data_IF_562348107186
#
_entry.id   IF_562348107186
#
_cell.length_a   1.000
_cell.length_b   1.000
_cell.length_c   1.000
_cell.angle_alpha   90.00
_cell.angle_beta   90.00
_cell.angle_gamma   90.00
#
_symmetry.space_group_name_H-M   'P 1'
#
loop_
_entity.id
_entity.type
_entity.pdbx_description
1 polymer ?
#
# COMPACT_ATOMS: atom_id res chain seq x y z
N UNK A 1 -50.19 15.26 -49.38
CA UNK A 1 -50.48 15.09 -47.74
C UNK A 1 -49.55 14.77 -47.40
N UNK A 2 -49.45 15.78 -46.41
CA UNK A 2 -49.33 16.32 -44.63
C UNK A 2 -48.20 15.34 -43.76
N UNK A 3 -47.97 15.41 -42.77
CA UNK A 3 -47.67 16.50 -41.78
C UNK A 3 -46.20 16.57 -40.92
N UNK A 4 -45.89 16.90 -40.81
CA UNK A 4 -44.57 17.59 -39.31
C UNK A 4 -45.54 17.52 -38.24
N UNK A 5 -44.81 17.31 -36.92
CA UNK A 5 -43.88 18.31 -36.43
C UNK A 5 -42.70 17.82 -35.15
N UNK A 6 -42.12 18.34 -34.66
CA UNK A 6 -41.26 18.93 -33.46
C UNK A 6 -41.53 17.73 -32.42
N UNK A 7 -39.72 17.43 -31.80
CA UNK A 7 -39.02 18.24 -30.81
C UNK A 7 -38.18 17.55 -30.20
N UNK A 8 -37.04 18.62 -30.60
CA UNK A 8 -36.56 19.13 -29.48
C UNK A 8 -35.33 18.40 -28.76
N UNK A 9 -33.97 18.16 -28.93
CA UNK A 9 -32.92 18.27 -27.95
C UNK A 9 -33.40 18.87 -26.68
N UNK A 10 -33.05 18.20 -25.70
CA UNK A 10 -31.87 19.03 -24.90
C UNK A 10 -30.90 17.93 -23.64
N UNK A 11 -29.63 18.79 -23.71
CA UNK A 11 -29.01 18.66 -22.86
C UNK A 11 -29.05 18.00 -21.08
N UNK A 12 -28.21 17.66 -20.75
CA UNK A 12 -28.66 16.84 -19.16
C UNK A 12 -29.09 18.01 -18.17
N UNK A 13 -30.22 17.50 -17.43
CA UNK A 13 -30.96 18.47 -16.55
C UNK A 13 -30.19 18.37 -15.07
N UNK A 14 -29.54 19.55 -15.10
CA UNK A 14 -29.08 19.96 -13.70
C UNK A 14 -30.01 19.77 -12.44
N UNK A 15 -29.36 18.96 -11.21
CA UNK A 15 -30.11 19.12 -10.22
C UNK A 15 -29.51 20.43 -9.62
N UNK A 16 -29.74 21.90 -9.70
CA UNK A 16 -29.08 22.78 -9.17
C UNK A 16 -29.30 22.91 -7.31
N UNK A 17 -28.21 22.84 -6.86
CA UNK A 17 -27.92 23.47 -5.49
C UNK A 17 -28.70 25.10 -5.33
N UNK A 18 -30.10 25.36 -4.78
CA UNK A 18 -30.27 26.65 -4.59
C UNK A 18 -29.44 27.53 -3.56
N UNK A 19 -28.24 28.43 -4.31
CA UNK A 19 -27.88 29.17 -3.71
C UNK A 19 -28.09 30.91 -4.33
N UNK A 20 -28.74 31.74 -3.24
CA UNK A 20 -29.13 33.08 -3.11
C UNK A 20 -27.94 33.68 -4.00
N UNK A 21 -27.84 34.40 -4.73
CA UNK A 21 -26.65 35.40 -5.47
C UNK A 21 -26.57 36.57 -5.07
N UNK A 22 -25.38 36.57 -3.94
CA UNK A 22 -24.53 37.91 -3.95
C UNK A 22 -23.63 38.12 -5.05
N UNK A 23 -23.10 39.12 -5.49
CA UNK A 23 -22.53 39.59 -6.71
C UNK A 23 -20.82 39.92 -6.18
N UNK A 24 -20.11 39.62 -6.85
CA UNK A 24 -18.80 40.17 -6.93
C UNK A 24 -17.66 39.80 -6.12
N UNK A 25 -17.10 38.37 -6.74
CA UNK A 25 -15.75 38.26 -6.76
C UNK A 25 -15.02 37.48 -7.76
N UNK A 26 -13.66 37.40 -8.18
CA UNK A 26 -13.35 37.10 -9.41
C UNK A 26 -13.48 35.69 -9.66
N UNK A 27 -13.48 35.28 -10.43
CA UNK A 27 -13.30 33.95 -11.00
C UNK A 27 -11.72 32.94 -10.74
N UNK A 28 -11.43 32.43 -9.30
CA UNK A 28 -10.91 31.56 -8.99
C UNK A 28 -11.38 30.41 -9.64
N UNK A 29 -10.53 29.58 -10.56
CA UNK A 29 -10.82 28.13 -10.62
C UNK A 29 -10.64 27.29 -9.91
N UNK A 30 -11.99 26.66 -9.61
CA UNK A 30 -11.82 25.43 -8.21
C UNK A 30 -10.54 24.41 -8.48
N UNK A 31 -9.67 25.14 -7.36
CA UNK A 31 -8.47 23.92 -6.95
C UNK A 31 -8.66 22.59 -7.59
N UNK A 32 -8.55 21.95 -8.26
CA UNK A 32 -8.36 20.56 -8.52
C UNK A 32 -8.46 19.72 -7.12
N UNK A 33 -9.02 19.42 -6.63
CA UNK A 33 -8.75 18.23 -4.79
C UNK A 33 -8.03 17.43 -5.90
N UNK A 34 -6.80 16.91 -5.49
CA UNK A 34 -6.21 15.79 -5.58
C UNK A 34 -6.98 14.55 -5.18
N UNK A 35 -7.97 14.27 -5.49
CA UNK A 35 -8.97 12.93 -5.15
C UNK A 35 -9.07 11.61 -5.80
N UNK A 36 -7.28 11.31 -5.92
CA UNK A 36 -7.46 9.99 -5.42
C UNK A 36 -5.69 9.61 -5.54
N UNK A 37 -5.80 9.39 -4.22
CA UNK A 37 -3.82 9.18 -3.97
C UNK A 37 -4.15 7.65 -4.89
N UNK A 38 -3.04 7.73 -5.48
CA UNK A 38 -2.43 6.26 -6.39
C UNK A 38 -1.48 5.70 -6.02
N UNK A 39 -2.05 5.08 -5.13
CA UNK A 39 -0.47 3.52 -4.58
C UNK A 39 -0.03 3.18 -5.54
N UNK A 40 -0.51 2.58 -6.64
CA UNK A 40 0.28 1.68 -7.83
C UNK A 40 2.28 2.70 -8.13
N UNK A 41 1.27 4.16 -8.26
CA UNK A 41 2.83 5.35 -8.50
C UNK A 41 3.60 5.33 -7.10
N UNK A 42 3.10 5.34 -6.09
CA UNK A 42 3.97 5.23 -4.65
C UNK A 42 5.05 3.71 -4.60
N UNK A 43 4.20 2.83 -5.32
CA UNK A 43 5.34 1.68 -5.44
C UNK A 43 6.21 1.76 -6.56
N UNK A 44 5.49 1.77 -7.77
CA UNK A 44 6.57 1.86 -9.07
C UNK A 44 7.61 2.89 -8.19
N UNK A 45 7.46 4.27 -7.66
CA UNK A 45 8.74 4.83 -7.63
C UNK A 45 9.57 4.37 -6.19
N UNK A 46 9.46 3.20 -5.33
CA UNK A 46 10.20 2.65 -4.49
C UNK A 46 10.20 1.30 -4.52
N UNK A 47 9.81 0.59 -6.20
CA UNK A 47 10.01 -0.67 -6.58
C UNK A 47 11.56 -1.46 -5.82
N UNK A 48 12.31 -0.50 -6.92
CA UNK A 48 13.77 -0.32 -6.87
C UNK A 48 15.04 -0.60 -5.70
N UNK A 49 13.90 -0.11 -4.74
CA UNK A 49 14.81 0.04 -3.32
C UNK A 49 14.11 -1.21 -2.86
N UNK A 50 13.86 -2.63 -2.90
CA UNK A 50 13.21 -3.77 -2.61
C UNK A 50 13.77 -4.96 -3.63
N UNK A 51 13.28 -4.79 -4.97
CA UNK A 51 13.34 -5.48 -6.11
C UNK A 51 14.31 -5.12 -6.93
N UNK A 52 15.52 -6.17 -7.07
CA UNK A 52 16.79 -5.50 -8.18
C UNK A 52 16.04 -6.10 -9.56
N UNK A 53 16.16 -4.98 -10.63
CA UNK A 53 15.71 -5.20 -11.93
C UNK A 53 16.68 -6.33 -12.37
N UNK A 54 17.74 -6.45 -11.93
CA UNK A 54 19.29 -7.57 -12.23
C UNK A 54 18.27 -9.01 -12.01
N UNK A 55 17.95 -9.34 -10.77
CA UNK A 55 17.85 -10.58 -10.02
C UNK A 55 16.05 -10.70 -10.70
N UNK A 56 15.34 -9.93 -11.08
CA UNK A 56 14.02 -10.40 -11.90
C UNK A 56 13.40 -10.39 -12.73
N UNK A 57 14.40 -9.79 -13.63
CA UNK A 57 13.95 -9.39 -14.95
C UNK A 57 12.79 -8.00 -14.65
N UNK A 58 12.21 -7.89 -13.26
CA UNK A 58 11.28 -7.53 -13.06
C UNK A 58 11.18 -5.50 -13.56
N UNK A 59 10.60 -5.12 -14.48
CA UNK A 59 9.80 -3.81 -14.71
C UNK A 59 8.63 -3.81 -14.03
N UNK A 60 8.37 -2.80 -13.16
CA UNK A 60 7.16 -2.33 -11.98
C UNK A 60 5.87 -2.59 -13.11
N UNK A 61 5.30 -3.68 -12.36
CA UNK A 61 3.92 -3.93 -13.04
C UNK A 61 2.90 -4.10 -12.15
N UNK A 62 1.58 -3.70 -12.54
CA UNK A 62 0.66 -3.82 -11.45
C UNK A 62 0.38 -5.18 -11.34
N UNK A 63 0.32 -6.18 -12.64
CA UNK A 63 -0.17 -7.54 -12.39
C UNK A 63 0.87 -8.61 -11.48
N UNK A 64 2.56 -7.68 -11.15
CA UNK A 64 3.55 -8.28 -10.83
C UNK A 64 2.92 -8.77 -9.43
N UNK A 65 2.79 -10.49 -9.03
CA UNK A 65 3.00 -10.97 -8.21
C UNK A 65 3.51 -10.48 -6.94
N UNK A 66 4.85 -9.69 -6.42
CA UNK A 66 5.55 -8.98 -5.73
C UNK A 66 4.52 -7.92 -5.00
N UNK A 67 3.64 -7.13 -6.44
CA UNK A 67 2.92 -5.81 -6.45
C UNK A 67 1.74 -5.99 -5.91
N UNK A 68 1.28 -7.75 -5.96
CA UNK A 68 -0.06 -7.48 -5.65
C UNK A 68 -0.29 -8.30 -4.11
N UNK A 69 0.65 -8.85 -3.98
CA UNK A 69 1.22 -9.02 -2.18
C UNK A 69 1.71 -8.29 -1.61
N UNK A 70 2.21 -6.83 -2.06
CA UNK A 70 2.16 -5.66 -1.33
C UNK A 70 1.25 -4.90 -1.23
N UNK A 71 0.09 -4.69 -2.16
CA UNK A 71 -1.57 -4.27 -2.22
C UNK A 71 -2.39 -5.27 -1.16
N UNK A 72 -2.12 -5.91 -1.10
CA UNK A 72 -2.83 -7.03 0.08
C UNK A 72 -2.19 -6.39 1.56
N UNK A 73 -1.14 -6.59 1.68
CA UNK A 73 -0.60 -5.92 3.00
C UNK A 73 -0.83 -4.76 3.43
N UNK A 74 -0.69 -3.46 2.12
CA UNK A 74 -1.31 -2.17 1.98
C UNK A 74 -2.65 -2.02 2.77
N UNK A 75 -3.52 -3.37 1.79
CA UNK A 75 -4.89 -3.19 2.39
C UNK A 75 -5.47 -3.75 4.07
N UNK A 76 -4.88 -4.07 4.51
CA UNK A 76 -4.63 -4.90 5.85
C UNK A 76 -3.96 -3.68 6.86
N UNK A 77 -2.88 -2.91 6.22
CA UNK A 77 -2.22 -1.66 7.34
C UNK A 77 -3.20 -0.27 7.04
N UNK A 78 -4.04 -0.23 6.21
CA UNK A 78 -5.44 0.35 5.85
C UNK A 78 -6.43 0.41 6.83
N UNK A 79 -7.09 -0.68 7.85
CA UNK A 79 -8.01 -1.59 7.96
C UNK A 79 -8.09 -0.25 9.43
N UNK A 80 -9.34 0.20 9.59
CA UNK A 80 -9.04 1.36 10.63
C UNK A 80 -9.20 0.62 12.19
N UNK A 81 -8.51 -0.53 12.57
CA UNK A 81 -8.52 -1.18 13.63
C UNK A 81 -7.32 -1.40 13.70
N UNK A 82 -6.06 -1.65 12.76
CA UNK A 82 -4.62 -1.97 12.74
C UNK A 82 -4.02 -1.50 13.95
N UNK A 83 -3.69 -2.12 15.10
CA UNK A 83 -2.86 -1.79 16.25
C UNK A 83 -1.06 -1.97 15.43
N UNK A 84 -1.06 -2.44 14.76
CA UNK A 84 0.41 -2.90 13.46
C UNK A 84 1.44 -1.47 13.70
N UNK A 85 0.48 -0.11 13.38
CA UNK A 85 1.11 1.07 12.76
C UNK A 85 0.72 1.96 13.70
N UNK A 86 0.12 2.02 14.58
CA UNK A 86 -0.57 3.04 15.29
C UNK A 86 0.99 3.52 16.27
N UNK A 87 0.76 4.73 16.32
CA UNK A 87 2.24 5.83 17.07
C UNK A 87 3.49 5.72 16.37
N UNK A 88 3.55 5.18 15.04
CA UNK A 88 4.72 5.72 13.75
C UNK A 88 4.68 7.19 13.27
N UNK A 89 5.49 7.22 13.89
CA UNK A 89 6.15 9.06 13.22
C UNK A 89 6.79 8.79 11.85
N UNK A 90 5.48 8.62 10.88
CA UNK A 90 6.21 8.23 9.27
C UNK A 90 6.94 9.48 8.70
N UNK A 91 7.31 10.61 9.31
CA UNK A 91 7.91 11.70 8.83
C UNK A 91 9.90 11.35 9.29
N UNK A 92 10.05 9.90 9.94
CA UNK A 92 11.01 10.07 10.99
C UNK A 92 11.63 8.46 11.43
N UNK A 93 10.37 7.64 10.86
CA UNK A 93 10.61 6.02 11.17
C UNK A 93 11.21 5.65 9.88
N UNK A 94 11.65 4.83 9.73
CA UNK A 94 12.23 4.19 8.31
C UNK A 94 11.53 2.49 8.72
N UNK A 95 11.73 1.75 10.04
CA UNK A 95 11.71 0.80 10.42
C UNK A 95 10.33 0.54 10.87
N UNK A 96 9.88 -0.42 10.68
CA UNK A 96 8.76 -0.74 11.29
C UNK A 96 8.46 -2.10 11.72
N UNK A 97 8.11 -2.42 13.28
CA UNK A 97 8.13 -3.63 13.62
C UNK A 97 6.46 -3.96 14.53
N UNK A 98 6.63 -5.40 13.64
CA UNK A 98 5.31 -5.98 13.86
C UNK A 98 5.86 -7.37 15.26
N UNK A 99 4.41 -7.40 15.52
CA UNK A 99 4.18 -8.66 16.35
C UNK A 99 4.15 -9.74 15.67
N UNK A 100 4.68 -10.72 15.43
CA UNK A 100 4.49 -12.29 14.46
C UNK A 100 2.81 -12.66 14.73
N UNK A 101 2.46 -12.48 15.78
CA UNK A 101 1.09 -13.08 16.36
C UNK A 101 0.12 -12.26 15.85
N UNK A 102 0.14 -10.71 15.94
CA UNK A 102 -0.58 -9.76 15.60
C UNK A 102 -1.05 -9.24 14.10
N UNK A 103 0.55 -10.12 13.42
CA UNK A 103 0.68 -10.29 11.67
C UNK A 103 0.07 -10.86 11.49
N UNK A 104 -0.14 -11.92 11.75
CA UNK A 104 -0.78 -13.55 11.72
C UNK A 104 -2.13 -13.47 11.61
N UNK A 105 -2.41 -13.42 12.71
CA UNK A 105 -4.34 -12.96 13.00
C UNK A 105 -4.70 -11.87 12.11
N UNK A 106 -4.01 -11.05 11.44
CA UNK A 106 -4.93 -9.92 10.60
C UNK A 106 -4.37 -9.90 9.23
N UNK A 107 -3.52 -11.11 8.98
CA UNK A 107 -3.42 -10.84 7.58
C UNK A 107 -4.78 -11.78 6.44
N UNK A 108 -5.58 -11.50 5.25
CA UNK A 108 -6.08 -12.09 4.45
C UNK A 108 -5.52 -13.60 4.38
N UNK A 109 -4.06 -13.62 4.31
CA UNK A 109 -3.77 -14.40 3.57
C UNK A 109 -3.42 -15.59 4.65
N UNK A 110 -4.06 -16.75 4.16
CA UNK A 110 -4.62 -17.90 4.66
C UNK A 110 -3.79 -18.69 5.06
N UNK A 111 -2.01 -18.59 4.64
CA UNK A 111 -1.02 -19.17 4.48
C UNK A 111 -0.03 -17.90 4.59
N UNK A 112 0.19 -16.98 5.43
CA UNK A 112 1.09 -16.09 5.64
C UNK A 112 2.12 -16.63 6.48
N UNK A 113 2.07 -17.68 7.53
CA UNK A 113 3.13 -18.46 8.12
C UNK A 113 3.65 -19.17 6.91
N UNK A 114 3.17 -19.90 6.17
CA UNK A 114 3.79 -21.11 5.71
C UNK A 114 4.89 -20.13 4.36
N UNK A 115 3.93 -19.02 3.87
CA UNK A 115 4.93 -17.98 2.69
C UNK A 115 5.80 -17.72 3.56
N UNK A 116 5.99 -17.06 4.80
CA UNK A 116 7.03 -16.40 5.59
C UNK A 116 8.14 -17.35 6.08
N UNK A 117 7.50 -19.06 5.54
CA UNK A 117 8.71 -19.99 6.12
C UNK A 117 9.54 -20.28 4.23
N UNK A 118 8.84 -20.08 3.57
CA UNK A 118 9.12 -20.56 2.21
C UNK A 118 9.36 -19.36 0.98
N UNK A 119 9.27 -18.36 1.46
CA UNK A 119 9.98 -17.09 0.49
C UNK A 119 9.91 -15.88 1.72
N UNK A 120 10.46 -15.74 2.89
CA UNK A 120 10.60 -14.59 3.76
C UNK A 120 11.13 -13.51 3.10
N UNK A 121 12.31 -13.39 2.43
CA UNK A 121 12.62 -12.21 1.68
C UNK A 121 11.56 -11.61 0.60
N UNK A 122 10.35 -12.17 -0.29
CA UNK A 122 9.64 -12.13 -0.82
C UNK A 122 8.97 -10.70 -0.10
N UNK A 123 8.63 -11.92 1.05
CA UNK A 123 7.21 -11.34 2.07
C UNK A 123 7.81 -10.31 2.85
N UNK A 124 9.13 -10.13 3.24
CA UNK A 124 9.46 -9.10 4.15
C UNK A 124 9.72 -7.49 2.73
N UNK A 125 10.13 -8.17 1.51
CA UNK A 125 10.32 -6.81 0.32
C UNK A 125 8.89 -6.53 0.25
N UNK A 126 7.57 -7.21 0.13
CA UNK A 126 6.60 -7.08 -0.47
C UNK A 126 5.50 -5.80 0.63
N UNK A 127 5.78 -6.71 2.09
CA UNK A 127 5.49 -5.66 3.34
C UNK A 127 6.36 -4.69 3.36
N UNK A 128 7.61 -4.02 2.89
CA UNK A 128 8.24 -2.97 2.94
C UNK A 128 7.82 -2.01 2.06
N UNK A 129 7.37 -2.32 0.58
CA UNK A 129 7.03 -1.78 -0.43
C UNK A 129 5.29 -1.14 0.02
N UNK A 130 4.70 -2.17 0.57
CA UNK A 130 3.50 -1.51 1.46
C UNK A 130 3.89 -0.44 2.31
N UNK A 131 4.82 -0.33 3.27
CA UNK A 131 4.44 0.67 3.90
C UNK A 131 5.11 1.94 3.55
N UNK A 132 5.84 1.55 2.38
CA UNK A 132 6.78 3.09 1.26
C UNK A 132 4.97 3.64 0.98
N UNK A 133 4.50 2.85 0.11
CA UNK A 133 3.03 3.48 -0.01
C UNK A 133 2.19 3.58 1.12
N UNK A 134 1.73 3.28 1.98
CA UNK A 134 1.12 3.84 3.14
C UNK A 134 1.80 5.38 4.03
N UNK A 135 2.93 5.38 3.97
CA UNK A 135 3.72 6.37 3.89
C UNK A 135 3.31 7.38 3.26
N UNK A 136 3.49 7.39 1.90
CA UNK A 136 2.82 8.09 1.07
C UNK A 136 1.50 8.64 1.06
N UNK A 137 0.59 7.93 1.90
CA UNK A 137 -0.40 8.45 2.56
C UNK A 137 -0.59 9.78 3.48
N UNK A 138 0.34 9.43 3.94
CA UNK A 138 1.08 10.23 5.40
C UNK A 138 1.53 11.45 5.31
N UNK A 139 2.30 11.76 4.47
CA UNK A 139 3.13 12.65 4.05
C UNK A 139 2.48 13.76 2.95
N UNK A 140 3.25 14.67 3.00
CA UNK A 140 2.70 16.07 2.15
C UNK A 140 3.09 15.09 0.56
N UNK A 141 2.67 15.22 -0.50
CA UNK A 141 2.51 15.20 -1.77
C UNK A 141 3.95 15.54 -1.80
N UNK A 142 4.28 14.51 -3.62
CA UNK A 142 5.98 14.99 -3.69
C UNK A 142 6.89 14.53 -2.58
N UNK A 143 6.40 13.82 -1.69
CA UNK A 143 8.09 13.60 -0.61
C UNK A 143 8.40 12.64 -1.39
N UNK A 144 9.39 12.65 -1.61
CA UNK A 144 10.57 11.57 -2.17
C UNK A 144 10.17 10.68 -1.39
N UNK A 145 10.37 8.78 -2.24
CA UNK A 145 9.91 8.00 -1.60
C UNK A 145 11.33 7.29 -0.70
N UNK A 146 11.55 7.10 0.64
CA UNK A 146 12.64 6.56 1.20
C UNK A 146 12.31 4.91 1.37
N UNK A 147 13.13 3.85 1.54
CA UNK A 147 13.60 3.02 1.52
C UNK A 147 12.75 2.59 3.17
N UNK A 148 11.81 1.69 3.16
CA UNK A 148 11.26 1.81 4.54
C UNK A 148 11.41 0.08 4.73
N UNK A 149 11.15 -0.55 6.36
CA UNK A 149 11.78 -2.18 6.44
C UNK A 149 11.00 -1.97 7.10
N UNK A 150 9.85 -3.31 7.30
CA UNK A 150 9.34 -4.27 7.55
C UNK A 150 10.52 -5.21 8.81
N UNK A 151 10.27 -5.05 10.02
CA UNK A 151 10.53 -6.31 10.53
C UNK A 151 9.56 -6.89 11.39
N UNK A 152 9.39 -8.09 11.98
CA UNK A 152 8.64 -9.16 12.76
C UNK A 152 9.43 -9.42 13.80
N UNK A 153 8.92 -9.34 15.51
CA UNK A 153 9.26 -9.82 16.16
C UNK A 153 8.23 -10.57 17.08
N UNK A 154 8.83 -11.41 17.80
CA UNK A 154 8.15 -12.44 18.96
C UNK A 154 7.62 -13.65 17.67
N UNK A 155 8.75 -14.26 16.74
CA UNK A 155 8.66 -15.36 15.96
C UNK A 155 8.80 -16.31 16.87
N UNK A 156 7.87 -17.56 16.26
CA UNK A 156 7.24 -18.68 17.32
C UNK A 156 7.59 -19.60 16.48
N UNK A 157 8.49 -20.70 17.05
CA UNK A 157 8.66 -21.35 17.99
C UNK A 157 10.87 -20.67 17.77
N UNK A 158 11.32 -20.13 18.99
CA UNK A 158 12.39 -20.06 19.26
C UNK A 158 13.17 -21.34 19.30
N UNK A 159 14.41 -21.36 18.43
CA UNK A 159 15.06 -22.40 18.29
C UNK A 159 16.82 -22.43 18.77
N UNK A 160 17.03 -23.41 19.32
CA UNK A 160 18.35 -23.19 20.11
C UNK A 160 19.41 -23.05 18.77
N UNK A 161 20.26 -22.38 19.02
CA UNK A 161 21.65 -22.24 18.06
C UNK A 161 22.42 -23.61 17.92
N UNK A 162 22.24 -24.35 18.61
CA UNK A 162 22.76 -25.74 18.46
C UNK A 162 22.30 -26.57 17.69
N UNK A 163 20.88 -26.44 17.84
CA UNK A 163 19.41 -27.38 16.49
C UNK A 163 19.54 -26.77 15.37
N UNK A 164 20.28 -25.73 14.56
CA UNK A 164 20.29 -25.22 13.52
C UNK A 164 21.10 -25.98 12.29
N UNK A 165 20.34 -26.58 11.31
CA UNK A 165 21.20 -27.46 10.47
C UNK A 165 21.31 -26.82 9.09
N UNK A 166 21.90 -27.37 8.14
CA UNK A 166 22.31 -26.41 6.86
C UNK A 166 21.19 -26.81 6.01
N UNK A 167 20.15 -27.34 6.23
CA UNK A 167 19.28 -26.72 5.42
C UNK A 167 18.06 -26.06 5.79
N UNK A 168 18.39 -25.23 7.42
CA UNK A 168 17.77 -24.02 7.81
C UNK A 168 18.51 -22.58 7.29
N UNK A 169 19.48 -22.51 5.99
CA UNK A 169 19.70 -21.76 5.38
C UNK A 169 18.77 -20.77 4.35
N UNK A 170 19.24 -19.58 4.46
CA UNK A 170 18.10 -18.35 4.10
C UNK A 170 16.07 -18.91 4.52
N UNK A 171 16.00 -19.53 5.58
CA UNK A 171 14.94 -19.64 6.65
C UNK A 171 14.71 -18.89 7.07
N UNK A 172 13.26 -18.19 7.71
CA UNK A 172 12.83 -17.06 8.87
C UNK A 172 12.65 -18.03 10.00
N UNK A 173 13.31 -17.58 10.76
CA UNK A 173 13.57 -18.28 11.86
C UNK A 173 13.74 -17.15 13.50
N UNK A 174 12.95 -17.32 14.45
CA UNK A 174 13.45 -17.23 15.80
C UNK A 174 14.76 -17.69 16.84
N UNK A 175 15.95 -17.52 17.09
CA UNK A 175 17.12 -18.44 17.28
C UNK A 175 17.63 -17.61 18.91
N UNK A 176 17.71 -18.78 19.87
CA UNK A 176 18.33 -18.47 21.21
C UNK A 176 19.73 -19.08 21.63
#
# INVERSE_FOLDING_TARGET
ASQAPDHIFPTPAACRPRFRRLPGAAMAAPASCPSSFDVLAAFEAAFDFYFDPEDTHASFRPDDPHVVLALEFFGMLREPLAPLIEGVDWARELVVHFNFDDLVARSSMADLENALRDEPTVVFKSMSLSLCGYRALQLPPYTPPVKMLARVQNVRPIRPIRDIKADAIDSFMAVQ
#
